data_IF_626612861653
#
_entry.id   IF_626612861653
#
_cell.length_a   1.000
_cell.length_b   1.000
_cell.length_c   1.000
_cell.angle_alpha   90.00
_cell.angle_beta   90.00
_cell.angle_gamma   90.00
#
_symmetry.space_group_name_H-M   'P 1'
#
loop_
_entity.id
_entity.type
_entity.pdbx_description
1 polymer ?
#
# COMPACT_ATOMS: atom_id res chain seq x y z
N UNK A 1 11.73 9.17 -5.04
CA UNK A 1 10.32 8.86 -4.80
C UNK A 1 9.41 8.58 -6.01
N UNK A 2 9.93 8.87 -7.34
CA UNK A 2 9.78 8.23 -8.40
C UNK A 2 9.50 6.45 -8.58
N UNK A 3 10.74 5.83 -7.95
CA UNK A 3 10.93 4.52 -8.20
C UNK A 3 9.77 3.85 -7.33
N UNK A 4 9.58 3.70 -6.22
CA UNK A 4 8.41 3.44 -5.60
C UNK A 4 7.35 3.23 -5.77
N UNK A 5 6.99 4.89 -6.12
CA UNK A 5 5.37 4.53 -7.02
C UNK A 5 5.12 3.65 -8.37
N UNK A 6 6.29 3.91 -8.94
CA UNK A 6 6.71 2.74 -10.28
C UNK A 6 6.15 1.34 -9.57
N UNK A 7 6.87 0.80 -8.78
CA UNK A 7 6.84 -0.73 -8.16
C UNK A 7 5.71 -0.79 -8.12
N UNK A 8 5.02 0.08 -7.26
CA UNK A 8 3.71 -0.10 -6.58
C UNK A 8 2.36 -0.06 -7.31
N UNK A 9 2.94 0.89 -8.73
CA UNK A 9 1.85 0.86 -9.81
C UNK A 9 2.03 -0.41 -10.80
N UNK A 10 3.07 -1.10 -11.08
CA UNK A 10 3.11 -2.12 -11.81
C UNK A 10 2.76 -3.55 -10.91
N UNK A 11 3.11 -3.92 -9.77
CA UNK A 11 2.68 -4.80 -8.57
C UNK A 11 0.74 -4.46 -8.45
N UNK A 12 0.42 -3.39 -7.83
CA UNK A 12 -1.14 -3.36 -7.75
C UNK A 12 -1.95 -3.41 -8.43
N UNK A 13 -3.38 -3.60 -8.56
CA UNK A 13 -4.29 -3.91 -9.43
C UNK A 13 -4.26 -2.51 -9.60
N UNK A 14 -4.97 -2.46 -11.09
CA UNK A 14 -4.98 -0.81 -11.54
C UNK A 14 -6.10 0.20 -10.88
N UNK A 15 -6.74 -0.30 -10.29
CA UNK A 15 -7.81 0.59 -9.50
C UNK A 15 -7.42 0.64 -8.05
N UNK A 16 -6.17 0.49 -7.74
CA UNK A 16 -5.52 0.89 -6.46
C UNK A 16 -4.97 2.30 -6.28
N UNK A 17 -5.41 3.18 -5.22
CA UNK A 17 -5.33 4.54 -5.35
C UNK A 17 -4.34 4.58 -3.97
N UNK A 18 -3.32 4.94 -4.63
CA UNK A 18 -1.59 4.83 -3.69
C UNK A 18 -1.61 6.57 -3.44
N UNK A 19 -1.29 6.54 -2.00
CA UNK A 19 -0.77 7.55 -1.57
C UNK A 19 -0.03 7.85 -0.27
N UNK A 20 1.10 8.80 -0.45
CA UNK A 20 2.20 8.65 0.56
C UNK A 20 1.94 9.75 1.62
N UNK A 21 2.48 9.05 2.80
CA UNK A 21 2.49 10.51 3.66
C UNK A 21 3.66 10.15 4.65
N UNK A 22 3.88 11.32 5.40
CA UNK A 22 5.11 11.44 5.77
C UNK A 22 5.14 11.85 7.11
N UNK A 23 5.30 10.72 8.37
CA UNK A 23 5.27 11.40 9.44
C UNK A 23 6.29 10.69 10.32
N UNK A 24 7.52 11.01 10.10
CA UNK A 24 9.07 10.87 10.89
C UNK A 24 9.14 9.36 10.07
N UNK A 25 8.37 8.85 8.92
CA UNK A 25 9.20 7.56 8.48
C UNK A 25 8.26 7.65 7.17
N UNK A 26 8.58 7.15 5.76
CA UNK A 26 7.34 7.48 4.55
C UNK A 26 6.30 5.71 4.51
N UNK A 27 5.55 6.17 5.23
CA UNK A 27 4.57 5.81 5.02
C UNK A 27 3.72 5.31 3.55
N UNK A 28 2.98 4.31 3.10
CA UNK A 28 2.10 4.18 1.93
C UNK A 28 0.97 3.54 2.68
N UNK A 29 -0.26 4.32 1.84
CA UNK A 29 -1.14 3.67 1.86
C UNK A 29 -1.78 3.06 0.37
N UNK A 30 -2.68 2.44 0.36
CA UNK A 30 -3.54 1.53 -0.85
C UNK A 30 -4.59 1.45 -0.55
N UNK A 31 -5.22 1.85 -1.56
CA UNK A 31 -6.95 1.97 -1.35
C UNK A 31 -7.56 0.91 -2.37
N UNK A 32 -8.23 0.24 -1.96
CA UNK A 32 -8.85 -0.88 -3.24
C UNK A 32 -10.04 -1.13 -2.46
N UNK A 33 -11.28 -1.30 -4.08
CA UNK A 33 -12.73 -2.00 -3.85
C UNK A 33 -12.53 -3.15 -3.28
N UNK A 34 -12.04 -4.03 -3.52
CA UNK A 34 -11.92 -5.67 -3.15
C UNK A 34 -10.98 -6.14 -2.31
N UNK A 35 -12.28 -6.38 -1.65
CA UNK A 35 -11.58 -7.22 -0.12
C UNK A 35 -10.17 -8.41 -1.10
N UNK A 36 -10.75 -9.03 -1.89
CA UNK A 36 -10.03 -9.92 -2.69
C UNK A 36 -8.27 -9.22 -2.98
N UNK A 37 -8.50 -7.97 -3.59
CA UNK A 37 -7.60 -7.70 -3.38
C UNK A 37 -6.82 -7.11 -2.29
N UNK A 38 -7.04 -6.82 -1.11
CA UNK A 38 -6.13 -6.95 -0.24
C UNK A 38 -5.20 -8.06 0.41
N UNK A 39 -5.72 -9.63 0.26
CA UNK A 39 -5.03 -9.96 0.35
C UNK A 39 -3.79 -10.50 -0.39
N UNK A 40 -4.05 -10.36 -2.44
CA UNK A 40 -3.18 -10.00 -2.99
C UNK A 40 -1.96 -9.28 -2.42
N UNK A 41 -2.08 -8.10 -2.04
CA UNK A 41 -1.56 -6.59 -1.28
C UNK A 41 -0.64 -7.12 -0.32
N UNK A 42 -1.59 -7.54 0.59
CA UNK A 42 -0.35 -8.07 2.11
C UNK A 42 0.27 -8.86 1.31
N UNK A 43 0.18 -10.21 0.93
CA UNK A 43 1.21 -11.38 0.13
C UNK A 43 2.44 -10.33 -0.71
N UNK A 44 2.28 -9.55 -1.26
CA UNK A 44 2.83 -9.21 -2.43
C UNK A 44 3.74 -8.09 -1.84
N UNK A 45 3.34 -7.12 -0.57
CA UNK A 45 4.06 -6.34 -0.33
C UNK A 45 5.53 -6.28 0.61
N UNK A 46 5.48 -7.79 1.05
CA UNK A 46 6.87 -7.84 2.00
C UNK A 46 8.04 -8.28 0.69
N UNK A 47 7.47 -8.20 -0.21
CA UNK A 47 7.93 -9.27 -1.31
C UNK A 47 8.76 -8.03 -2.24
N UNK A 48 8.42 -6.86 -2.38
CA UNK A 48 8.48 -5.89 -3.00
C UNK A 48 9.78 -5.15 -2.80
N UNK A 49 10.58 -4.32 -3.84
CA UNK A 49 12.12 -3.59 -3.32
C UNK A 49 13.19 -4.42 -2.32
N UNK A 50 12.76 -6.16 -2.35
CA UNK A 50 13.91 -6.64 -1.28
C UNK A 50 12.95 -6.59 0.05
N UNK A 51 12.26 -6.05 0.06
CA UNK A 51 11.53 -6.15 1.66
C UNK A 51 11.56 -5.05 2.39
N UNK A 52 11.46 -3.82 1.93
CA UNK A 52 11.33 -2.35 2.14
C UNK A 52 10.39 -2.29 3.49
N UNK A 53 9.20 -2.59 2.34
CA UNK A 53 7.59 -2.85 3.09
C UNK A 53 7.55 -3.29 4.30
N UNK A 54 7.00 -2.55 5.90
CA UNK A 54 7.29 -3.19 6.99
C UNK A 54 6.22 -3.02 7.46
N UNK A 55 5.45 -3.44 8.71
CA UNK A 55 4.56 -2.67 9.75
C UNK A 55 3.36 -2.38 8.71
N UNK A 56 3.13 -3.48 7.77
CA UNK A 56 1.90 -3.77 7.07
C UNK A 56 0.75 -4.04 7.85
N UNK A 57 -0.79 -2.78 7.27
CA UNK A 57 -1.81 -3.20 8.33
C UNK A 57 -2.51 -2.68 7.39
N UNK A 58 -3.82 -3.50 8.19
CA UNK A 58 -4.95 -3.01 7.33
C UNK A 58 -6.19 -1.73 8.37
N UNK A 59 -6.68 -0.97 7.58
CA UNK A 59 -7.47 -0.34 8.13
C UNK A 59 -8.41 0.12 7.24
N UNK A 60 -9.12 1.02 7.81
CA UNK A 60 -10.30 1.70 6.83
C UNK A 60 -9.61 2.87 6.61
N UNK A 61 -10.43 3.03 4.82
CA UNK A 61 -10.11 4.84 4.97
C UNK A 61 -11.13 5.38 5.15
N UNK A 62 -10.25 6.53 5.49
CA UNK A 62 -11.16 8.00 5.92
C UNK A 62 -11.66 8.32 4.81
N UNK A 63 -13.32 8.70 4.91
CA UNK A 63 -13.83 9.45 4.14
C UNK A 63 -14.60 8.55 2.65
N UNK A 64 -14.08 7.14 2.76
CA UNK A 64 -14.38 5.79 1.93
C UNK A 64 -14.92 4.90 1.84
N UNK A 65 -16.21 4.69 2.77
CA UNK A 65 -16.62 3.36 3.40
C UNK A 65 -16.69 2.59 2.61
N UNK A 66 -16.62 2.36 1.44
CA UNK A 66 -16.28 1.27 0.74
C UNK A 66 -14.85 0.87 0.07
N UNK A 67 -14.08 1.14 0.09
CA UNK A 67 -12.53 1.09 0.42
C UNK A 67 -11.98 0.68 1.52
N UNK A 68 -11.00 -0.26 0.93
CA UNK A 68 -10.06 -0.94 2.07
C UNK A 68 -9.03 -0.59 2.05
N UNK A 69 -8.09 -0.16 3.32
CA UNK A 69 -6.96 0.79 3.07
C UNK A 69 -5.87 -0.74 3.35
N UNK A 70 -4.63 -0.93 2.88
CA UNK A 70 -3.27 -1.45 3.31
C UNK A 70 -2.19 -0.52 3.17
N UNK A 71 -1.72 -0.30 4.46
CA UNK A 71 -1.07 0.72 5.18
C UNK A 71 0.69 -0.32 5.40
N UNK A 72 1.88 0.73 4.71
CA UNK A 72 2.94 -0.28 5.33
C UNK A 72 4.08 1.32 5.47
N UNK A 73 4.73 1.13 6.53
CA UNK A 73 6.51 1.82 6.47
C UNK A 73 7.58 1.69 5.01
N UNK A 74 7.72 2.57 4.80
CA UNK A 74 8.88 1.92 3.68
C UNK A 74 9.95 2.11 4.43
N UNK A 75 11.20 0.95 4.71
CA UNK A 75 12.16 1.04 5.01
C UNK A 75 13.29 1.77 4.46
N UNK A 76 14.18 2.95 4.86
CA UNK A 76 15.03 3.15 3.79
C UNK A 76 16.23 2.55 3.19
#
# INVERSE_FOLDING_TARGET
MNAILLMLKEACPEKTVITFDFDGALRVHLDVRATQDIWKIEGLLPTLGGGIFRDIKRGSTPHHPFFHRVSAVVDR
#
